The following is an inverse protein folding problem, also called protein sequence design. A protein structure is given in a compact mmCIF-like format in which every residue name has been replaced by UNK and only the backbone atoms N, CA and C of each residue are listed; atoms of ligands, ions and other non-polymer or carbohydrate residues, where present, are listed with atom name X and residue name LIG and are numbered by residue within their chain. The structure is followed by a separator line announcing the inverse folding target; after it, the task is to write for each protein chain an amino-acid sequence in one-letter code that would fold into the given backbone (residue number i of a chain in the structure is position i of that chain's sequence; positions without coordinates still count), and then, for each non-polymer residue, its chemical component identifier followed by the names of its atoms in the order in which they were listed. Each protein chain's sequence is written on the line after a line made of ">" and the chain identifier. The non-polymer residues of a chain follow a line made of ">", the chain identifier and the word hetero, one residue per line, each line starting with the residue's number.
data_IF_479956157227
#
_entry.id   IF_479956157227
#
_cell.length_a   1.000
_cell.length_b   1.000
_cell.length_c   1.000
_cell.angle_alpha   90.00
_cell.angle_beta   90.00
_cell.angle_gamma   90.00
#
_symmetry.space_group_name_H-M   'P 1'
#
loop_
_entity.id
_entity.type
_entity.pdbx_description
1 polymer ?
#
# COMPACT_ATOMS: atom_id res chain seq x y z
N UNK A 1 -20.80 15.46 -3.36
CA UNK A 1 -19.26 14.64 -3.30
C UNK A 1 -18.35 15.80 -2.82
N UNK A 2 -17.56 16.15 -1.72
CA UNK A 2 -16.90 16.70 -1.60
C UNK A 2 -15.33 16.01 -2.25
N UNK A 3 -14.49 17.10 -2.14
CA UNK A 3 -12.63 16.55 -2.89
C UNK A 3 -12.41 15.51 -1.80
N UNK A 4 -12.45 15.60 -0.28
CA UNK A 4 -12.29 14.35 -0.17
C UNK A 4 -12.40 13.37 0.30
N UNK A 5 -13.90 13.23 0.24
CA UNK A 5 -14.81 12.31 -0.11
C UNK A 5 -13.85 11.03 -1.54
N UNK A 6 -14.27 11.84 -2.37
CA UNK A 6 -13.38 11.54 -3.82
C UNK A 6 -12.45 10.82 -3.56
N UNK A 7 -11.33 12.01 -2.88
CA UNK A 7 -10.03 11.05 -2.34
C UNK A 7 -9.48 10.09 -1.43
N UNK A 8 -10.41 9.15 -0.55
CA UNK A 8 -10.78 8.20 0.08
C UNK A 8 -11.44 7.36 -0.53
N UNK A 9 -12.83 7.39 -1.54
CA UNK A 9 -13.16 6.43 -2.51
C UNK A 9 -11.90 6.09 -3.26
N UNK A 10 -10.91 6.98 -4.02
CA UNK A 10 -9.88 6.72 -4.92
C UNK A 10 -9.24 5.82 -4.53
N UNK A 11 -8.85 6.19 -2.63
CA UNK A 11 -7.97 5.00 -2.07
C UNK A 11 -8.28 4.00 -1.75
N UNK A 12 -9.28 4.12 -1.57
CA UNK A 12 -10.27 2.68 -1.41
C UNK A 12 -10.28 1.62 -2.19
N UNK A 13 -10.28 1.94 -3.62
CA UNK A 13 -10.43 1.35 -5.09
C UNK A 13 -8.89 0.99 -5.15
N UNK A 14 -8.03 2.00 -5.36
CA UNK A 14 -6.39 1.63 -5.57
C UNK A 14 -6.18 0.93 -4.36
N UNK A 15 -6.44 0.72 -3.43
CA UNK A 15 -6.17 -0.20 -2.29
C UNK A 15 -6.64 -1.46 -2.07
N UNK A 16 -7.64 -1.91 -2.56
CA UNK A 16 -8.42 -3.35 -3.12
C UNK A 16 -7.83 -3.79 -4.48
N UNK A 17 -7.58 -2.78 -5.12
CA UNK A 17 -6.83 -3.35 -6.23
C UNK A 17 -5.47 -3.60 -6.07
N UNK A 18 -4.86 -2.83 -5.64
CA UNK A 18 -3.60 -3.21 -4.67
C UNK A 18 -3.61 -4.53 -3.87
N UNK A 19 -4.23 -4.81 -3.27
CA UNK A 19 -4.32 -5.89 -2.43
C UNK A 19 -4.57 -7.44 -3.38
N UNK A 20 -4.51 -7.39 -4.39
CA UNK A 20 -4.90 -8.72 -5.22
C UNK A 20 -3.42 -9.39 -5.04
N UNK A 21 -1.97 -8.53 -5.24
CA UNK A 21 -0.96 -9.02 -5.31
C UNK A 21 -0.76 -9.97 -3.62
N UNK A 22 -1.38 -9.76 -2.85
CA UNK A 22 -1.77 -11.31 -1.65
C UNK A 22 -1.96 -12.36 -2.34
N UNK A 23 -2.71 -11.96 -3.47
CA UNK A 23 -3.45 -13.47 -3.91
C UNK A 23 -2.78 -14.01 -5.07
N UNK A 24 -1.93 -13.24 -5.67
CA UNK A 24 -1.21 -13.94 -6.97
C UNK A 24 -0.05 -12.75 -6.94
N UNK A 25 0.90 -13.71 -5.85
CA UNK A 25 2.31 -13.57 -5.17
C UNK A 25 2.96 -13.52 -6.36
N UNK A 26 2.94 -15.00 -7.01
CA UNK A 26 3.85 -14.81 -8.52
C UNK A 26 4.17 -13.65 -9.23
N UNK A 27 3.20 -12.78 -9.60
CA UNK A 27 2.76 -11.78 -10.94
C UNK A 27 3.40 -10.24 -10.21
N UNK A 28 3.81 -10.19 -11.48
CA UNK A 28 4.86 -8.46 -11.03
C UNK A 28 3.98 -7.29 -10.91
N UNK A 29 3.50 -7.11 -9.93
CA UNK A 29 2.72 -5.85 -9.40
C UNK A 29 2.92 -4.87 -9.58
N UNK A 30 3.78 -4.07 -8.36
CA UNK A 30 4.41 -2.47 -8.34
C UNK A 30 5.85 -2.59 -8.29
N UNK A 31 6.57 -3.68 -7.92
CA UNK A 31 7.61 -3.61 -7.66
C UNK A 31 8.96 -3.73 -9.02
N UNK A 32 9.43 -2.49 -9.33
CA UNK A 32 10.52 -2.52 -10.54
C UNK A 32 11.73 -2.83 -9.71
N UNK A 33 12.21 -2.73 -8.53
CA UNK A 33 12.86 -2.99 -8.00
C UNK A 33 13.48 -4.45 -8.16
N UNK A 34 12.62 -5.74 -8.39
CA UNK A 34 12.70 -7.09 -8.78
C UNK A 34 13.23 -7.10 -10.19
N UNK A 35 13.41 -6.14 -10.89
CA UNK A 35 14.19 -6.08 -12.09
C UNK A 35 15.73 -6.18 -12.11
N UNK A 36 16.00 -5.59 -11.05
CA UNK A 36 17.80 -4.92 -10.74
C UNK A 36 18.01 -6.13 -9.57
N UNK A 37 16.79 -7.45 -9.37
CA UNK A 37 17.95 -8.61 -8.31
C UNK A 37 17.83 -9.70 -9.46
N UNK A 38 20.03 -9.58 -9.16
CA UNK A 38 19.83 -11.25 -10.03
C UNK A 38 19.87 -12.59 -9.23
N UNK A 39 19.79 -12.02 -8.27
CA UNK A 39 19.23 -13.80 -7.45
C UNK A 39 18.21 -13.71 -6.41
N UNK A 40 17.46 -14.95 -6.15
CA UNK A 40 16.24 -15.10 -5.07
C UNK A 40 15.49 -13.89 -6.01
N UNK A 41 15.40 -13.45 -6.94
CA UNK A 41 14.40 -12.62 -7.60
C UNK A 41 12.62 -13.05 -7.28
N UNK A 42 12.60 -14.11 -7.62
CA UNK A 42 11.37 -15.02 -7.57
C UNK A 42 10.69 -14.77 -6.08
N UNK A 43 11.80 -15.42 -4.80
CA UNK A 43 11.34 -15.14 -3.19
C UNK A 43 11.27 -13.81 -3.22
N UNK A 44 11.41 -12.75 -3.47
CA UNK A 44 11.54 -11.58 -3.16
C UNK A 44 10.42 -10.77 -3.58
N UNK A 45 10.04 -11.27 -5.13
CA UNK A 45 8.88 -10.76 -5.71
C UNK A 45 7.65 -11.55 -4.73
N UNK A 46 7.62 -12.58 -4.61
CA UNK A 46 6.55 -13.34 -3.60
C UNK A 46 6.66 -12.81 -2.05
N UNK A 47 7.86 -12.45 -1.50
CA UNK A 47 7.90 -11.78 -0.09
C UNK A 47 7.36 -10.32 -0.16
N UNK A 48 7.32 -9.51 -1.06
CA UNK A 48 7.14 -8.16 -1.78
C UNK A 48 6.02 -7.95 -1.98
N UNK A 49 5.09 -8.61 -2.88
CA UNK A 49 3.88 -8.88 -2.77
C UNK A 49 3.23 -9.00 -2.03
N UNK A 50 3.38 -10.05 -1.30
CA UNK A 50 2.49 -10.22 0.19
C UNK A 50 2.67 -9.33 1.04
N UNK A 51 3.41 -8.85 1.14
CA UNK A 51 3.68 -7.51 2.18
C UNK A 51 3.26 -6.34 1.59
N UNK A 52 3.00 -6.12 0.45
CA UNK A 52 2.54 -4.68 -0.08
C UNK A 52 0.97 -4.90 -0.06
N UNK A 53 1.10 -6.00 -0.90
CA UNK A 53 -0.52 -6.75 -0.59
C UNK A 53 -1.67 -6.03 0.74
N UNK A 54 -0.74 -6.49 1.85
CA UNK A 54 -1.44 -6.72 3.18
C UNK A 54 -1.46 -5.22 3.53
N UNK A 55 -0.59 -4.02 2.77
CA UNK A 55 -0.28 -2.82 3.11
C UNK A 55 -1.38 -2.23 2.48
N UNK A 56 -1.61 -2.51 0.93
CA UNK A 56 -2.79 -2.04 0.68
C UNK A 56 -4.00 -2.24 0.67
N UNK A 57 -4.15 -3.93 1.30
CA UNK A 57 -5.27 -3.92 1.80
C UNK A 57 -6.13 -3.35 2.85
N UNK A 58 -4.98 -3.09 3.88
CA UNK A 58 -4.83 -1.97 5.26
C UNK A 58 -5.35 -0.52 4.64
N UNK A 59 -4.47 -0.27 3.68
CA UNK A 59 -5.09 1.07 3.18
C UNK A 59 -6.39 1.36 2.45
N UNK A 60 -6.68 0.66 2.06
CA UNK A 60 -8.38 0.39 1.09
C UNK A 60 -8.96 0.06 2.58
N UNK A 61 -8.97 -0.66 3.40
CA UNK A 61 -9.98 -0.74 4.68
C UNK A 61 -10.31 0.56 5.32
N UNK A 62 -8.78 1.01 5.69
CA UNK A 62 -8.66 2.75 6.59
C UNK A 62 -9.95 3.39 5.44
N UNK A 63 -9.39 4.00 4.07
CA UNK A 63 -9.83 4.64 3.71
C UNK A 63 -11.09 4.30 3.04
N UNK A 64 -11.58 3.34 3.31
CA UNK A 64 -13.40 3.04 2.71
C UNK A 64 -14.09 3.40 4.49
N UNK A 65 -13.27 3.16 5.43
CA UNK A 65 -13.82 3.58 6.84
C UNK A 65 -14.36 5.15 7.06
N UNK A 66 -12.73 6.03 6.68
CA UNK A 66 -12.56 7.17 6.21
C UNK A 66 -13.84 8.01 5.14
N UNK A 67 -13.91 7.16 4.14
CA UNK A 67 -15.48 7.97 3.35
C UNK A 67 -16.58 7.51 4.25
N UNK A 68 -16.91 6.12 4.69
CA UNK A 68 -18.35 6.07 5.19
C UNK A 68 -18.41 7.27 6.06
N UNK A 69 -17.45 7.79 7.15
CA UNK A 69 -17.61 8.25 7.92
C UNK A 69 -18.02 9.81 7.77
N UNK A 70 -17.33 10.40 6.92
CA UNK A 70 -17.29 11.26 6.19
C UNK A 70 -18.53 12.02 5.38
N UNK A 71 -19.52 10.79 4.83
CA UNK A 71 -20.69 10.83 4.76
C UNK A 71 -21.61 11.04 6.00
N UNK A 72 -21.08 10.73 7.13
CA UNK A 72 -21.95 11.33 8.49
C UNK A 72 -21.50 12.40 8.83
N UNK A 73 -20.33 13.00 8.99
CA UNK A 73 -19.59 13.63 9.82
C UNK A 73 -18.59 14.78 8.52
N UNK A 74 -18.97 15.63 9.15
CA UNK A 74 -18.46 16.80 8.23
C UNK A 74 -16.65 16.85 8.80
N UNK A 75 -15.91 16.50 7.19
CA UNK A 75 -14.35 16.73 8.28
C UNK A 75 -13.62 18.00 7.92
N UNK A 76 -13.22 18.95 8.55
CA UNK A 76 -12.87 19.71 8.29
C UNK A 76 -11.08 19.75 7.97
N UNK A 77 -10.67 18.28 7.78
CA UNK A 77 -9.29 18.24 7.24
C UNK A 77 -8.73 18.83 6.05
N UNK A 78 -7.38 19.15 6.40
CA UNK A 78 -6.83 19.68 5.28
C UNK A 78 -7.03 19.03 3.85
N UNK A 79 -6.98 18.69 2.97
CA UNK A 79 -7.05 17.84 1.83
C UNK A 79 -5.21 17.84 1.24
N UNK A 80 -4.52 18.79 1.72
CA UNK A 80 -3.02 18.47 1.05
C UNK A 80 -2.14 17.66 1.97
N UNK A 81 -2.48 17.92 3.29
CA UNK A 81 -2.26 17.24 4.64
C UNK A 81 -2.38 16.01 4.60
N UNK A 82 -3.63 15.61 3.99
CA UNK A 82 -4.69 14.11 3.56
C UNK A 82 -3.54 13.10 3.08
N UNK A 83 -3.30 14.27 1.59
CA UNK A 83 -2.99 13.59 0.63
C UNK A 83 -1.09 13.32 0.62
N UNK A 84 -0.22 14.15 1.60
CA UNK A 84 1.05 14.20 2.42
C UNK A 84 0.91 12.60 3.20
N UNK A 85 0.13 12.86 3.91
CA UNK A 85 -0.01 11.21 5.06
C UNK A 85 0.35 10.53 4.46
N UNK A 86 -0.58 9.77 2.78
CA UNK A 86 -0.70 9.03 2.31
C UNK A 86 0.68 8.57 1.49
N UNK A 87 1.20 9.87 0.91
CA UNK A 87 2.56 9.43 0.40
C UNK A 87 3.37 9.12 1.53
N UNK A 88 3.64 10.09 2.62
CA UNK A 88 4.84 9.64 3.74
C UNK A 88 4.46 7.81 4.03
N UNK A 89 3.12 7.84 4.37
CA UNK A 89 2.92 6.29 4.68
C UNK A 89 3.64 5.41 3.64
N UNK A 90 3.15 5.65 2.36
CA UNK A 90 3.90 4.86 1.12
C UNK A 90 5.29 4.63 1.08
N UNK A 91 5.91 5.57 1.35
CA UNK A 91 7.23 5.69 1.53
C UNK A 91 8.11 4.63 2.96
N UNK A 92 7.37 5.26 3.60
CA UNK A 92 8.40 4.45 5.06
C UNK A 92 7.48 2.70 4.97
N UNK A 93 6.37 2.37 3.99
CA UNK A 93 6.04 1.04 4.12
C UNK A 93 7.76 0.86 3.23
N UNK A 94 7.94 1.47 1.83
CA UNK A 94 8.66 0.61 1.11
C UNK A 94 10.24 0.40 2.04
N UNK A 95 10.18 1.17 2.74
CA UNK A 95 11.43 1.39 3.29
C UNK A 95 11.73 -0.03 4.55
N UNK A 96 10.72 -0.37 5.05
CA UNK A 96 10.19 -0.96 5.99
C UNK A 96 10.15 -2.49 5.58
N UNK A 97 9.81 -2.32 3.91
CA UNK A 97 10.00 -4.07 3.27
C UNK A 97 11.15 -3.88 2.81
N UNK A 98 12.34 -3.12 2.78
CA UNK A 98 13.52 -3.72 2.64
C UNK A 98 14.29 -3.73 3.41
N UNK A 99 14.48 -3.01 4.90
CA UNK A 99 14.30 -3.51 5.69
C UNK A 99 14.52 -5.20 6.30
N UNK A 100 13.09 -5.04 6.48
CA UNK A 100 12.23 -6.30 6.67
C UNK A 100 13.23 -7.67 5.94
N UNK A 101 13.19 -7.36 4.43
CA UNK A 101 14.06 -8.43 3.62
C UNK A 101 15.49 -8.45 3.59
N UNK A 102 16.02 -7.63 4.15
CA UNK A 102 17.52 -7.66 4.34
C UNK A 102 17.56 -8.74 5.43
N UNK A 103 17.02 -8.10 6.68
CA UNK A 103 16.81 -9.05 7.99
C UNK A 103 16.37 -10.71 7.76
N UNK A 104 15.46 -10.61 7.10
CA UNK A 104 14.98 -12.15 6.55
C UNK A 104 15.83 -12.99 5.93
N UNK A 105 17.00 -12.18 5.13
CA UNK A 105 18.51 -12.69 4.58
C UNK A 105 19.30 -12.85 5.03
N UNK A 106 19.55 -12.42 6.30
CA UNK A 106 20.31 -12.54 7.51
C UNK A 106 20.27 -13.37 8.20
N UNK A 107 18.74 -14.21 8.53
CA UNK A 107 18.63 -15.17 9.21
C UNK A 107 18.68 -16.51 8.77
N UNK A 108 18.60 -16.62 7.15
CA UNK A 108 18.73 -17.38 6.29
C UNK A 108 19.66 -17.90 5.42
#
# INVERSE_FOLDING_TARGET
>A
MSQLQFIFLGFTVVGFFGSLSLITPNIQWKDFTVFFRKERRQKYLQYSNKYLGKVWLTVGIISLVLFATSLIFEFKINLYFTIFLYVSYLLVTRILLEISWRKNRSNN
#
